data_IF_668928395002
#
_entry.id   IF_668928395002
#
_cell.length_a   1.000
_cell.length_b   1.000
_cell.length_c   1.000
_cell.angle_alpha   90.00
_cell.angle_beta   90.00
_cell.angle_gamma   90.00
#
_symmetry.space_group_name_H-M   'P 1'
#
loop_
_entity.id
_entity.type
_entity.pdbx_description
1 polymer ?
#
# COMPACT_ATOMS: atom_id res chain seq x y z
N UNK A 1 0.91 -18.35 -33.55
CA UNK A 1 0.06 -17.39 -32.79
C UNK A 1 0.32 -16.74 -31.81
N UNK A 2 0.64 -16.14 -31.48
CA UNK A 2 1.56 -15.38 -30.04
C UNK A 2 0.88 -16.16 -28.76
N UNK A 3 2.09 -16.36 -28.44
CA UNK A 3 1.81 -16.24 -26.75
C UNK A 3 0.71 -15.28 -25.74
N UNK A 4 0.13 -15.90 -25.14
CA UNK A 4 -0.57 -15.10 -23.99
C UNK A 4 0.50 -14.57 -23.19
N UNK A 5 0.75 -13.92 -22.91
CA UNK A 5 1.85 -12.57 -22.65
C UNK A 5 1.39 -12.68 -20.73
N UNK A 6 1.50 -13.76 -19.90
CA UNK A 6 1.43 -13.78 -18.77
C UNK A 6 2.46 -13.34 -18.44
N UNK A 7 2.83 -12.93 -17.37
CA UNK A 7 4.48 -12.43 -16.90
C UNK A 7 5.22 -13.70 -16.07
N UNK A 8 6.40 -13.30 -16.70
CA UNK A 8 7.03 -14.85 -16.52
C UNK A 8 7.66 -14.55 -14.87
N UNK A 9 8.18 -16.25 -14.20
CA UNK A 9 8.64 -16.10 -12.99
C UNK A 9 9.53 -15.20 -12.48
N UNK A 10 10.31 -14.77 -13.70
CA UNK A 10 11.63 -13.56 -13.21
C UNK A 10 10.86 -12.01 -12.74
N UNK A 11 10.08 -11.74 -14.19
CA UNK A 11 9.15 -10.83 -14.18
C UNK A 11 8.24 -10.57 -12.91
N UNK A 12 7.66 -11.49 -12.45
CA UNK A 12 6.90 -11.46 -10.99
C UNK A 12 7.97 -11.68 -9.90
N UNK A 13 8.65 -12.07 -9.49
CA UNK A 13 10.00 -11.79 -8.57
C UNK A 13 10.62 -10.37 -8.77
N UNK A 14 10.57 -9.81 -9.81
CA UNK A 14 10.87 -8.40 -9.82
C UNK A 14 10.25 -7.22 -9.54
N UNK A 15 8.74 -7.92 -9.79
CA UNK A 15 7.53 -7.38 -9.25
C UNK A 15 7.34 -7.49 -7.92
N UNK A 16 7.44 -8.22 -7.67
CA UNK A 16 7.16 -8.49 -5.99
C UNK A 16 8.54 -7.67 -5.22
N UNK A 17 9.81 -7.34 -5.59
CA UNK A 17 11.05 -6.83 -5.22
C UNK A 17 10.66 -5.22 -4.63
N UNK A 18 10.05 -4.90 -5.69
CA UNK A 18 9.76 -3.43 -6.20
C UNK A 18 8.47 -3.22 -5.11
N UNK A 19 6.88 -3.77 -5.01
CA UNK A 19 6.50 -3.58 -4.52
C UNK A 19 6.65 -3.41 -2.85
N UNK A 20 7.50 -4.67 -2.36
CA UNK A 20 8.34 -4.69 -1.40
C UNK A 20 9.00 -3.57 -0.84
N UNK A 21 9.64 -3.25 -1.73
CA UNK A 21 10.51 -2.01 -1.32
C UNK A 21 9.36 -0.39 -0.97
N UNK A 22 8.08 -0.47 -2.08
CA UNK A 22 7.10 0.71 -2.03
C UNK A 22 6.25 0.54 -0.71
N UNK A 23 6.08 -0.42 -0.44
CA UNK A 23 5.92 -0.50 1.16
C UNK A 23 6.59 -0.46 2.60
N UNK A 24 7.88 -0.84 2.34
CA UNK A 24 8.60 -0.55 3.28
C UNK A 24 8.74 1.28 3.28
N UNK A 25 9.19 1.44 2.55
CA UNK A 25 8.62 2.88 2.55
C UNK A 25 7.90 3.76 2.59
N UNK A 26 6.45 3.53 2.33
CA UNK A 26 5.06 3.89 2.86
C UNK A 26 5.14 3.37 4.16
N UNK A 27 5.39 2.71 4.83
CA UNK A 27 5.67 2.31 5.90
C UNK A 27 6.23 3.25 6.76
N UNK A 28 7.59 3.41 6.70
CA UNK A 28 8.18 4.51 6.90
C UNK A 28 7.82 6.16 7.22
N UNK A 29 7.00 6.25 5.82
CA UNK A 29 6.12 8.12 6.38
C UNK A 29 5.26 7.63 7.15
N UNK A 30 4.49 6.36 6.91
CA UNK A 30 3.47 6.08 7.87
C UNK A 30 3.70 6.68 9.44
N UNK A 31 4.79 6.28 9.86
CA UNK A 31 5.11 6.03 11.04
C UNK A 31 6.05 8.29 11.45
N UNK A 32 6.30 8.34 10.04
CA UNK A 32 6.89 9.89 10.47
C UNK A 32 5.92 10.76 10.87
N UNK A 33 4.83 10.47 9.92
CA UNK A 33 3.11 11.02 9.80
C UNK A 33 2.82 10.83 11.29
N UNK A 34 2.60 9.37 11.78
CA UNK A 34 2.13 8.97 12.95
C UNK A 34 3.12 9.39 14.37
N UNK A 35 4.30 10.10 14.19
CA UNK A 35 4.72 10.67 15.32
C UNK A 35 4.68 12.17 15.63
N UNK A 36 4.53 13.20 13.94
CA UNK A 36 4.00 14.29 14.16
C UNK A 36 2.67 14.83 14.75
N UNK A 37 2.02 13.77 13.98
CA UNK A 37 0.59 13.64 14.83
C UNK A 37 0.46 13.97 16.19
N UNK A 38 1.22 13.22 16.68
CA UNK A 38 1.05 13.29 18.46
C UNK A 38 1.81 14.38 19.28
N UNK A 39 2.17 15.15 18.10
CA UNK A 39 2.88 16.51 18.65
C UNK A 39 2.32 17.45 18.24
N UNK A 40 1.22 17.64 17.56
CA UNK A 40 0.10 18.81 17.13
C UNK A 40 -1.00 19.34 18.29
N UNK A 41 -1.54 20.44 18.23
CA UNK A 41 -2.64 20.47 19.34
C UNK A 41 -3.77 19.48 19.61
N UNK A 42 -4.51 19.71 20.58
CA UNK A 42 -5.90 18.89 20.53
C UNK A 42 -6.68 18.98 19.38
N UNK A 43 -7.45 20.11 18.60
CA UNK A 43 -8.20 20.81 17.77
C UNK A 43 -8.03 20.33 16.70
N UNK A 44 -6.36 19.79 16.33
CA UNK A 44 -6.15 19.58 14.70
C UNK A 44 -6.23 18.11 14.91
N UNK A 45 -6.23 17.45 16.38
CA UNK A 45 -6.18 16.19 16.09
C UNK A 45 -7.33 14.77 15.72
N UNK A 46 -8.55 15.74 15.90
CA UNK A 46 -9.68 14.83 15.55
C UNK A 46 -9.80 14.12 14.04
N UNK A 47 -10.03 15.23 12.93
CA UNK A 47 -9.78 14.69 11.57
C UNK A 47 -8.73 14.31 11.00
N UNK A 48 -7.62 14.30 11.68
CA UNK A 48 -5.95 14.05 11.41
C UNK A 48 -5.85 12.55 12.18
N UNK A 49 -6.81 12.35 13.48
CA UNK A 49 -6.68 10.59 14.14
C UNK A 49 -7.64 10.40 13.34
N UNK A 50 -8.72 10.35 12.72
CA UNK A 50 -9.45 9.92 12.07
C UNK A 50 -8.86 9.53 10.45
N UNK A 51 -8.46 10.40 9.83
CA UNK A 51 -7.69 9.96 8.61
C UNK A 51 -6.39 9.12 8.42
N UNK A 52 -5.62 9.48 9.71
CA UNK A 52 -4.11 8.45 10.13
C UNK A 52 -4.85 6.89 10.20
N UNK A 53 -5.81 6.98 10.98
CA UNK A 53 -6.57 6.09 11.23
C UNK A 53 -7.13 4.65 9.65
N UNK A 54 -7.70 5.58 9.07
CA UNK A 54 -8.15 5.15 7.79
C UNK A 54 -6.62 4.49 6.91
N UNK A 55 -5.79 5.17 6.49
CA UNK A 55 -4.43 5.07 6.25
C UNK A 55 -3.80 4.09 7.02
N UNK A 56 -3.69 3.62 7.93
CA UNK A 56 -3.33 2.65 8.76
C UNK A 56 -4.06 1.03 8.23
N UNK A 57 -5.56 1.60 8.41
CA UNK A 57 -6.74 0.39 7.75
C UNK A 57 -5.62 -0.03 6.90
N UNK A 58 -6.07 0.70 5.62
CA UNK A 58 -5.78 0.75 4.10
C UNK A 58 -4.16 0.33 3.85
N UNK A 59 -3.00 0.06 4.79
CA UNK A 59 -1.84 -0.52 4.94
C UNK A 59 -1.94 -1.55 5.51
N UNK A 60 -2.52 -2.06 6.12
CA UNK A 60 -2.50 -3.16 7.18
C UNK A 60 -3.98 -4.00 5.80
N UNK A 61 -4.72 -3.69 4.90
CA UNK A 61 -5.32 -4.37 3.96
C UNK A 61 -4.54 -4.66 2.65
N UNK A 62 -3.43 -3.54 2.22
CA UNK A 62 -2.58 -3.52 1.50
C UNK A 62 -1.59 -5.11 1.84
N UNK A 63 -1.12 -4.64 2.54
CA UNK A 63 -0.18 -6.11 3.48
C UNK A 63 -0.58 -7.23 3.43
N UNK A 64 -2.18 -7.66 3.55
CA UNK A 64 -2.43 -8.73 3.56
C UNK A 64 -3.01 -9.28 2.02
N UNK A 65 -3.18 -8.37 1.20
CA UNK A 65 -3.29 -8.57 -0.38
C UNK A 65 -1.74 -8.62 -0.90
N UNK A 66 -0.90 -8.66 -0.19
CA UNK A 66 1.22 -8.38 -0.51
C UNK A 66 0.88 -9.66 -0.39
N UNK A 67 0.35 -10.59 0.89
CA UNK A 67 0.93 -11.44 1.52
C UNK A 67 0.50 -12.59 0.54
N UNK A 68 -1.00 -12.40 -0.01
CA UNK A 68 -1.74 -13.22 -0.94
C UNK A 68 -0.86 -13.50 -2.03
N UNK A 69 -0.93 -12.34 -3.01
CA UNK A 69 -0.06 -12.07 -4.02
C UNK A 69 1.59 -13.16 -3.83
N UNK A 70 2.31 -12.99 -3.18
CA UNK A 70 4.01 -13.79 -2.22
C UNK A 70 3.26 -15.68 -2.36
N UNK A 71 2.04 -15.76 -1.96
CA UNK A 71 1.90 -16.96 -1.53
C UNK A 71 0.81 -17.71 -2.89
N UNK A 72 1.00 -16.74 -3.93
CA UNK A 72 -0.21 -16.94 -4.74
C UNK A 72 0.56 -18.22 -6.13
N UNK A 73 -0.07 -18.85 -6.97
CA UNK A 73 0.32 -19.48 -7.85
C UNK A 73 0.06 -18.70 -9.22
N UNK A 74 0.22 -19.18 -10.26
CA UNK A 74 0.22 -18.78 -11.47
C UNK A 74 -0.91 -18.42 -12.13
N UNK A 75 -2.09 -18.62 -11.63
CA UNK A 75 -3.25 -18.90 -12.10
C UNK A 75 -4.29 -17.70 -11.20
N UNK A 76 -3.83 -17.12 -10.11
CA UNK A 76 -4.37 -16.23 -9.46
C UNK A 76 -3.66 -14.62 -9.47
N UNK A 77 -2.43 -15.01 -10.43
CA UNK A 77 -1.44 -13.66 -10.05
C UNK A 77 -1.92 -12.71 -10.42
N UNK A 78 -2.64 -13.05 -11.66
CA UNK A 78 -3.12 -11.45 -12.28
C UNK A 78 -4.23 -10.62 -11.64
N UNK A 79 -5.07 -11.39 -11.00
CA UNK A 79 -6.50 -10.88 -10.20
C UNK A 79 -5.58 -10.33 -9.11
N UNK A 80 -4.60 -11.44 -8.05
CA UNK A 80 -4.09 -10.67 -7.33
C UNK A 80 -3.28 -9.35 -7.32
N UNK A 81 -2.59 -9.02 -8.28
CA UNK A 81 -1.96 -8.35 -8.84
C UNK A 81 -2.91 -6.90 -8.80
N UNK A 82 -3.64 -7.31 -9.67
CA UNK A 82 -4.82 -5.91 -9.99
C UNK A 82 -4.81 -5.65 -8.57
N UNK A 83 -5.61 -6.46 -7.93
CA UNK A 83 -6.21 -6.03 -6.45
C UNK A 83 -5.44 -5.37 -5.16
N UNK A 84 -4.00 -5.89 -5.55
CA UNK A 84 -2.66 -5.24 -4.70
C UNK A 84 -2.58 -3.41 -5.42
N UNK A 85 -2.98 -3.33 -6.49
CA UNK A 85 -2.40 -2.04 -7.84
C UNK A 85 -3.46 -1.17 -7.04
N UNK A 86 -4.73 -1.83 -7.05
CA UNK A 86 -6.06 -0.81 -6.72
C UNK A 86 -5.96 -0.18 -5.14
N UNK A 87 -5.77 -1.60 -4.48
CA UNK A 87 -5.29 -1.16 -2.62
C UNK A 87 -4.31 -0.04 -2.97
N UNK A 88 -3.01 0.01 -3.48
CA UNK A 88 -2.12 0.87 -3.45
C UNK A 88 -2.66 2.04 -4.15
N UNK A 89 -3.22 2.40 -5.00
CA UNK A 89 -3.85 3.44 -5.15
C UNK A 89 -4.46 4.55 -4.59
N UNK A 90 -5.96 3.81 -3.92
CA UNK A 90 -6.40 3.83 -2.67
C UNK A 90 -5.68 4.71 -1.75
N UNK A 91 -4.41 3.88 -0.98
CA UNK A 91 -3.91 4.04 -0.11
C UNK A 91 -3.07 5.24 -0.53
N UNK A 92 -2.11 5.63 -1.47
CA UNK A 92 -1.97 7.06 -1.93
C UNK A 92 -2.16 8.12 -2.70
N UNK A 93 -3.64 7.71 -2.78
CA UNK A 93 -4.50 9.18 -2.60
C UNK A 93 -5.08 9.70 -1.24
N UNK A 94 -5.42 8.92 -0.13
CA UNK A 94 -5.57 8.67 1.49
C UNK A 94 -4.09 9.55 2.27
N UNK A 95 -3.08 8.72 1.76
CA UNK A 95 -1.29 9.59 1.95
C UNK A 95 -1.06 10.86 1.57
N UNK A 96 -1.83 11.57 0.40
CA UNK A 96 -1.82 12.54 0.07
C UNK A 96 -2.60 13.50 0.07
N UNK A 97 -4.00 12.96 0.57
CA UNK A 97 -4.66 14.05 1.40
C UNK A 97 -4.32 14.09 2.71
N UNK A 98 -3.61 13.67 3.28
CA UNK A 98 -3.30 13.62 4.79
C UNK A 98 -1.68 14.54 4.77
N UNK A 99 -0.87 14.48 3.81
CA UNK A 99 0.03 15.35 3.37
C UNK A 99 -0.14 16.72 3.41
N UNK A 100 -1.16 17.27 2.48
CA UNK A 100 -1.74 18.35 2.58
C UNK A 100 -2.19 19.10 3.50
N UNK A 101 -2.50 18.56 4.67
CA UNK A 101 -3.39 18.32 5.85
C UNK A 101 -1.98 18.66 6.82
N UNK A 102 -1.05 18.46 6.61
CA UNK A 102 0.23 18.68 7.60
C UNK A 102 0.90 20.06 6.99
#
# INVERSE_FOLDING_TARGET
>A
MSNPTTMSAQEKEAYKEKVKAKIDQLNAHIDQMSAEAREKTADANINYQRTMKELQAQRDALMGKWQDLQQSGEAAWDELQAGLEKSWSELANTFEQIKKQF
#
